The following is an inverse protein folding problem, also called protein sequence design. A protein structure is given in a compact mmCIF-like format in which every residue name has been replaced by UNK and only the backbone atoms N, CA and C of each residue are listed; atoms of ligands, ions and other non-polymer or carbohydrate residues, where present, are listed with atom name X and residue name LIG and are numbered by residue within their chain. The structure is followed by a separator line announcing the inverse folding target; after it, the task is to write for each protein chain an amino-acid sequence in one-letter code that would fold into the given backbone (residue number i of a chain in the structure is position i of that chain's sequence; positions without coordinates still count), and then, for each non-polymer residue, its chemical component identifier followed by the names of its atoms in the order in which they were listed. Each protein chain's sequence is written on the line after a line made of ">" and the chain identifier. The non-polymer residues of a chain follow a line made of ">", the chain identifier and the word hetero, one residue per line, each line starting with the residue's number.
data_IF_390068523613
#
_entry.id   IF_390068523613
#
_cell.length_a   1.000
_cell.length_b   1.000
_cell.length_c   1.000
_cell.angle_alpha   90.00
_cell.angle_beta   90.00
_cell.angle_gamma   90.00
#
_symmetry.space_group_name_H-M   'P 1'
#
loop_
_entity.id
_entity.type
_entity.pdbx_description
1 polymer ?
#
# COMPACT_ATOMS: atom_id res chain seq x y z
N UNK A 1 -29.80 6.73 -3.42
CA UNK A 1 -28.56 6.99 -3.27
C UNK A 1 -27.76 5.62 -3.34
N UNK A 2 -26.98 5.39 -4.41
CA UNK A 2 -26.44 4.31 -4.82
C UNK A 2 -25.22 4.92 -5.40
N UNK A 3 -23.97 5.63 -4.76
CA UNK A 3 -22.75 6.38 -5.24
C UNK A 3 -21.64 5.37 -5.16
N UNK A 4 -21.60 4.01 -5.16
CA UNK A 4 -20.73 2.88 -4.72
C UNK A 4 -20.72 2.41 -6.45
N UNK A 5 -20.09 2.52 -7.25
CA UNK A 5 -18.76 1.31 -7.46
C UNK A 5 -18.02 1.47 -9.13
N UNK A 6 -18.57 2.89 -9.56
CA UNK A 6 -18.33 3.11 -11.43
C UNK A 6 -17.46 4.11 -11.55
N UNK A 7 -16.22 4.64 -10.48
CA UNK A 7 -15.09 5.87 -10.92
C UNK A 7 -14.30 4.83 -11.93
N UNK A 8 -13.86 4.73 -13.45
CA UNK A 8 -12.92 4.75 -13.64
C UNK A 8 -11.77 4.23 -13.09
N UNK A 9 -10.58 3.50 -12.57
CA UNK A 9 -8.86 3.45 -12.39
C UNK A 9 -8.32 4.72 -13.10
N UNK A 10 -9.06 4.72 -14.18
CA UNK A 10 -8.19 5.90 -14.94
C UNK A 10 -8.90 7.42 -14.55
N UNK A 11 -9.63 7.88 -14.18
CA UNK A 11 -10.24 9.09 -13.66
C UNK A 11 -10.35 9.26 -12.31
N UNK A 12 -10.12 8.15 -11.43
CA UNK A 12 -9.57 8.67 -10.06
C UNK A 12 -8.03 8.75 -10.03
N UNK A 13 -7.15 8.45 -11.09
CA UNK A 13 -5.69 8.59 -10.96
C UNK A 13 -5.61 9.68 -11.26
N UNK A 14 -6.59 10.41 -12.02
CA UNK A 14 -6.45 12.11 -12.74
C UNK A 14 -6.54 12.61 -11.75
N UNK A 15 -8.02 12.55 -11.11
CA UNK A 15 -8.21 12.98 -10.14
C UNK A 15 -7.46 13.27 -9.08
N UNK A 16 -6.40 12.47 -8.63
CA UNK A 16 -5.50 11.84 -7.70
C UNK A 16 -4.12 13.07 -7.63
N UNK A 17 -3.96 12.74 -8.99
CA UNK A 17 -2.86 13.32 -9.97
C UNK A 17 -3.16 14.93 -9.59
N UNK A 18 -3.91 15.59 -9.46
CA UNK A 18 -4.46 16.89 -9.57
C UNK A 18 -4.45 17.14 -7.57
N UNK A 19 -4.74 16.33 -6.95
CA UNK A 19 -4.58 16.77 -5.78
C UNK A 19 -3.30 16.61 -5.03
N UNK A 20 -2.57 15.44 -5.21
CA UNK A 20 -1.14 15.68 -4.99
C UNK A 20 -0.38 16.55 -4.91
N UNK A 21 -0.71 17.60 -5.61
CA UNK A 21 0.16 19.13 -5.52
C UNK A 21 0.01 19.29 -3.89
N UNK A 22 -1.21 19.31 -3.23
CA UNK A 22 -1.29 19.78 -1.76
C UNK A 22 -0.46 18.72 -0.74
N UNK A 23 0.88 19.25 -0.81
CA UNK A 23 1.67 18.64 0.77
C UNK A 23 0.86 18.17 1.91
N UNK A 24 -0.05 18.07 1.93
CA UNK A 24 -1.13 17.85 3.70
C UNK A 24 -1.27 16.29 3.62
N UNK A 25 -1.77 16.60 2.35
CA UNK A 25 -2.73 15.14 1.80
C UNK A 25 -1.63 14.24 0.99
N UNK A 26 -0.60 13.94 0.84
CA UNK A 26 0.46 13.69 0.02
C UNK A 26 0.13 12.42 0.00
N UNK A 27 0.46 11.27 1.80
CA UNK A 27 0.34 10.33 2.15
C UNK A 27 -1.05 9.44 1.40
N UNK A 28 -1.75 10.05 1.80
CA UNK A 28 -3.26 9.73 1.80
C UNK A 28 -3.43 9.42 0.28
N UNK A 29 -3.20 10.62 -0.64
CA UNK A 29 -3.29 10.26 -2.11
C UNK A 29 -2.65 9.56 -2.47
N UNK A 30 -1.07 9.13 -1.97
CA UNK A 30 -0.16 8.43 -2.79
C UNK A 30 -0.99 6.59 -2.55
N UNK A 31 -1.71 6.72 -1.29
CA UNK A 31 -1.99 5.21 -1.18
C UNK A 31 -3.13 5.02 -2.06
N UNK A 32 -3.84 5.70 -2.50
CA UNK A 32 -5.10 6.03 -3.29
C UNK A 32 -4.95 5.44 -4.51
N UNK A 33 -3.63 6.37 -4.69
CA UNK A 33 -3.00 6.16 -6.23
C UNK A 33 -2.65 4.86 -6.45
N UNK A 34 -1.94 4.41 -5.32
CA UNK A 34 -1.39 3.32 -5.48
C UNK A 34 -2.52 1.73 -5.54
N UNK A 35 -3.54 1.88 -4.79
CA UNK A 35 -4.75 0.38 -4.99
C UNK A 35 -5.25 0.85 -6.65
N UNK A 36 -5.39 1.96 -7.20
CA UNK A 36 -5.72 2.39 -8.11
C UNK A 36 -5.34 1.93 -9.92
N UNK A 37 -3.40 1.96 -9.44
CA UNK A 37 -2.53 1.74 -9.85
C UNK A 37 -2.50 -0.01 -10.15
N UNK A 38 -2.04 -0.51 -8.94
CA UNK A 38 -2.56 -1.86 -8.58
C UNK A 38 -4.06 -3.09 -9.30
N UNK A 39 -4.69 -1.78 -9.45
CA UNK A 39 -6.31 -2.51 -9.95
C UNK A 39 -6.54 -2.17 -11.31
N UNK A 40 -5.40 -1.62 -11.90
CA UNK A 40 -5.32 -1.59 -13.43
C UNK A 40 -3.70 -2.36 -14.02
N UNK A 41 -3.70 -3.32 -12.91
CA UNK A 41 -2.07 -3.91 -13.14
C UNK A 41 -1.03 -3.12 -13.29
N UNK A 42 -0.86 -2.22 -13.16
CA UNK A 42 0.51 -1.08 -13.32
C UNK A 42 1.14 -1.35 -12.05
N UNK A 43 1.88 -2.88 -11.23
CA UNK A 43 2.48 -2.80 -10.16
C UNK A 43 3.70 -1.64 -10.27
N UNK A 44 4.59 -1.88 -10.49
CA UNK A 44 5.71 -0.78 -10.71
C UNK A 44 5.03 0.83 -9.74
N UNK A 45 4.32 1.47 -10.59
CA UNK A 45 3.38 2.31 -10.23
C UNK A 45 3.08 2.59 -9.00
N UNK A 46 1.80 1.43 -8.34
CA UNK A 46 1.29 1.08 -7.40
C UNK A 46 2.70 0.97 -6.26
N UNK A 47 3.75 -0.01 -6.54
CA UNK A 47 4.94 -0.16 -5.46
C UNK A 47 5.06 1.15 -5.02
N UNK A 48 5.77 2.07 -5.93
CA UNK A 48 6.04 3.51 -5.66
C UNK A 48 5.02 4.37 -4.99
N UNK A 49 3.76 4.26 -5.30
CA UNK A 49 2.90 5.11 -4.60
C UNK A 49 3.32 4.58 -3.05
N UNK A 50 2.83 3.47 -2.85
CA UNK A 50 2.74 2.98 -1.76
C UNK A 50 4.14 3.20 -1.17
N UNK A 51 5.00 2.94 -1.43
CA UNK A 51 5.94 3.57 -0.57
C UNK A 51 5.92 5.12 -0.27
N UNK A 52 5.77 6.10 -1.31
CA UNK A 52 5.34 7.58 -1.00
C UNK A 52 4.43 7.35 0.39
N UNK A 53 3.22 6.45 0.21
CA UNK A 53 2.96 6.96 1.59
C UNK A 53 3.16 5.96 3.05
N UNK A 54 3.97 5.75 2.74
CA UNK A 54 4.24 4.54 4.06
C UNK A 54 5.84 6.03 4.45
N UNK A 55 6.03 6.42 3.84
CA UNK A 55 6.88 7.97 3.84
C UNK A 55 6.55 9.10 4.43
N UNK A 56 5.32 9.39 3.79
CA UNK A 56 4.70 10.41 4.17
C UNK A 56 3.88 10.30 5.13
N UNK A 57 3.01 9.03 5.47
CA UNK A 57 1.93 8.84 6.76
C UNK A 57 2.99 8.43 7.95
N UNK A 58 2.71 9.72 9.19
CA UNK A 58 2.91 9.32 10.36
C UNK A 58 2.12 9.18 11.45
N UNK A 59 2.74 8.88 12.63
CA UNK A 59 1.39 8.47 13.84
C UNK A 59 0.32 9.31 13.69
N UNK A 60 -0.24 10.25 13.43
CA UNK A 60 -1.51 11.03 13.17
C UNK A 60 -2.66 10.00 12.45
N UNK A 61 -1.64 9.40 11.41
CA UNK A 61 -1.99 8.82 10.11
C UNK A 61 -1.69 7.34 10.45
N UNK A 62 -1.75 6.29 11.16
CA UNK A 62 -1.90 4.98 11.81
C UNK A 62 -2.29 4.22 11.04
N UNK A 63 -3.13 4.21 11.02
CA UNK A 63 -4.13 3.39 10.21
C UNK A 63 -3.94 3.48 8.68
N UNK A 64 -3.70 4.73 7.98
CA UNK A 64 -3.39 4.83 6.63
C UNK A 64 -1.87 4.20 6.64
N UNK A 65 -0.99 4.31 7.51
CA UNK A 65 0.17 3.99 7.37
C UNK A 65 0.48 2.29 7.31
N UNK A 66 -0.26 1.65 8.54
CA UNK A 66 -1.05 0.29 7.82
C UNK A 66 -1.43 -0.44 7.18
N UNK A 67 -2.63 -0.23 6.52
CA UNK A 67 -2.61 0.02 5.28
C UNK A 67 -1.98 0.25 4.23
N UNK A 68 -0.96 1.04 3.77
CA UNK A 68 -0.09 1.46 3.44
C UNK A 68 1.28 0.09 3.19
N UNK A 69 1.51 -0.16 4.31
CA UNK A 69 2.46 -1.06 4.73
C UNK A 69 1.83 -2.44 4.36
N UNK A 70 0.72 -2.94 4.81
CA UNK A 70 0.45 -4.32 3.95
C UNK A 70 -0.14 -4.44 2.47
N UNK A 71 0.02 -2.98 1.87
CA UNK A 71 -0.58 -3.01 0.65
C UNK A 71 0.99 -3.54 -0.12
N UNK A 72 2.03 -2.40 0.67
CA UNK A 72 3.10 -2.63 -0.10
C UNK A 72 3.35 -4.06 -0.02
N UNK A 73 3.54 -4.36 1.10
CA UNK A 73 4.60 -5.93 1.64
C UNK A 73 3.75 -7.00 0.64
N UNK A 74 2.15 -6.54 0.53
CA UNK A 74 1.79 -8.21 -0.43
C UNK A 74 1.37 -7.76 -2.01
N UNK A 75 1.78 -6.76 -2.31
CA UNK A 75 2.63 -6.65 -3.93
C UNK A 75 3.17 -7.20 -3.83
N UNK A 76 4.48 -6.61 -3.18
CA UNK A 76 5.99 -7.24 -3.31
C UNK A 76 6.16 -8.99 -3.13
N UNK A 77 5.08 -9.40 -2.69
CA UNK A 77 5.48 -10.82 -2.41
C UNK A 77 4.72 -11.60 -3.83
N UNK A 78 3.53 -10.67 -4.25
CA UNK A 78 3.27 -10.98 -5.52
C UNK A 78 3.81 -10.68 -6.98
N UNK A 79 5.10 -10.25 -6.57
CA UNK A 79 5.97 -9.31 -7.38
C UNK A 79 7.52 -10.44 -7.76
N UNK A 80 7.35 -11.43 -6.28
CA UNK A 80 8.12 -12.50 -6.11
C UNK A 80 9.70 -11.15 -5.55
N UNK A 81 9.62 -10.44 -4.97
CA UNK A 81 10.72 -9.10 -4.33
C UNK A 81 9.98 -9.54 -2.54
N UNK A 82 10.87 -10.24 -2.34
CA UNK A 82 10.74 -10.70 -1.44
C UNK A 82 11.65 -10.42 0.30
N UNK A 83 12.48 -9.31 -0.10
CA UNK A 83 13.24 -8.66 0.37
C UNK A 83 12.21 -7.37 0.77
N UNK A 84 11.73 -7.00 0.10
CA UNK A 84 10.63 -5.95 0.14
C UNK A 84 9.30 -6.69 0.78
N UNK A 85 8.90 -7.79 0.56
CA UNK A 85 8.16 -8.05 0.88
C UNK A 85 8.19 -8.39 3.04
N UNK A 86 9.40 -9.08 3.11
CA UNK A 86 9.41 -8.74 4.38
C UNK A 86 9.68 -7.72 5.18
N UNK A 87 10.33 -6.75 4.19
CA UNK A 87 10.66 -5.61 5.11
C UNK A 87 9.17 -4.40 5.12
N UNK A 88 8.48 -4.25 4.34
CA UNK A 88 7.29 -3.83 4.74
C UNK A 88 5.93 -4.60 5.67
N UNK A 89 6.02 -5.91 5.38
CA UNK A 89 4.74 -6.95 6.52
C UNK A 89 5.84 -7.16 7.90
N UNK A 90 7.24 -6.92 7.95
CA UNK A 90 7.86 -7.21 8.95
C UNK A 90 7.33 -5.74 10.18
N UNK A 91 7.82 -4.41 9.19
CA UNK A 91 7.27 -3.13 10.21
C UNK A 91 6.14 -2.76 9.93
N UNK A 92 5.32 -3.42 9.77
CA UNK A 92 3.59 -3.42 9.56
C UNK A 92 3.60 -4.34 11.25
N UNK A 93 4.00 -5.51 11.13
CA UNK A 93 4.12 -6.21 12.24
C UNK A 93 4.72 -5.71 13.74
N UNK A 94 5.88 -4.58 13.12
CA UNK A 94 6.18 -3.65 14.75
C UNK A 94 5.15 -2.33 15.21
N UNK A 95 4.40 -2.38 14.63
CA UNK A 95 3.19 -1.46 14.36
C UNK A 95 1.83 -2.27 15.12
N UNK A 96 1.52 -3.27 14.48
CA UNK A 96 0.36 -4.13 14.76
C UNK A 96 0.29 -5.42 14.24
N UNK A 97 0.78 -6.54 15.28
CA UNK A 97 1.26 -8.26 14.62
C UNK A 97 -0.20 -8.62 14.34
N UNK A 98 -1.31 -7.95 14.86
CA UNK A 98 -2.34 -8.49 14.82
C UNK A 98 -3.17 -8.20 12.76
N UNK A 99 -2.66 -7.28 12.80
CA UNK A 99 -3.44 -6.71 11.54
C UNK A 99 -3.55 -7.76 10.33
N UNK A 100 -4.69 -8.25 9.84
CA UNK A 100 -5.16 -9.02 8.86
C UNK A 100 -4.45 -10.31 9.48
N UNK A 101 -3.81 -10.55 8.08
CA UNK A 101 -3.08 -12.16 7.99
C UNK A 101 -1.50 -11.91 8.13
N UNK A 102 -1.10 -10.49 8.49
CA UNK A 102 0.68 -10.10 8.51
C UNK A 102 1.50 -11.30 8.84
N UNK A 103 0.98 -11.82 10.30
CA UNK A 103 1.44 -12.98 10.86
C UNK A 103 1.66 -14.47 10.38
N UNK A 104 0.57 -14.76 9.21
CA UNK A 104 1.02 -15.86 8.36
C UNK A 104 1.75 -15.62 7.07
N UNK A 105 1.72 -14.67 6.57
CA UNK A 105 2.18 -13.86 5.60
C UNK A 105 3.86 -13.96 5.82
N UNK A 106 4.41 -13.54 7.13
CA UNK A 106 5.65 -13.43 7.63
C UNK A 106 6.01 -15.06 7.66
N UNK A 107 5.47 -15.68 8.62
CA UNK A 107 5.61 -17.20 8.55
C UNK A 107 6.13 -17.64 7.22
N UNK A 108 5.36 -17.48 6.16
CA UNK A 108 5.03 -18.20 5.30
C UNK A 108 6.59 -17.82 4.02
N UNK A 109 6.60 -16.18 4.74
CA UNK A 109 7.66 -15.80 3.33
C UNK A 109 9.46 -16.28 4.03
N UNK A 110 9.55 -16.51 5.29
CA UNK A 110 10.60 -16.82 6.17
C UNK A 110 10.70 -18.53 6.16
N UNK A 111 9.51 -19.36 6.03
CA UNK A 111 9.45 -20.86 5.89
C UNK A 111 10.03 -21.49 3.90
N UNK A 112 9.96 -20.48 2.89
CA UNK A 112 10.42 -20.74 1.85
C UNK A 112 12.15 -20.69 1.95
N UNK A 113 12.87 -20.30 2.23
CA UNK A 113 14.21 -20.97 2.54
C UNK A 113 14.85 -21.59 3.59
N UNK A 114 14.25 -22.18 3.92
CA UNK A 114 14.39 -23.42 4.98
C UNK A 114 14.06 -25.04 4.24
#
# INVERSE_FOLDING_TARGET
>A
MRLKTTGSPAEAIKFFQQVQIDSRRRGAVALELGECFQKIKQYPLAMRNYQTAVESLGDREVELRKRALYRAGVLAAAMKDKDAALKFLSNLAEVDFGYRDVAERLKKLNAEDA
#
